data_IF_503943973625
#
_entry.id   IF_503943973625
#
_cell.length_a   1.000
_cell.length_b   1.000
_cell.length_c   1.000
_cell.angle_alpha   90.00
_cell.angle_beta   90.00
_cell.angle_gamma   90.00
#
_symmetry.space_group_name_H-M   'P 1'
#
loop_
_entity.id
_entity.type
_entity.pdbx_description
1 polymer ?
#
# COMPACT_ATOMS: atom_id res chain seq x y z
N UNK A 1 -20.17 -10.04 -37.54
CA UNK A 1 -19.19 -9.58 -36.70
C UNK A 1 -19.42 -9.94 -35.40
N UNK A 2 -18.39 -10.78 -34.53
CA UNK A 2 -19.11 -12.00 -33.60
C UNK A 2 -19.05 -10.83 -32.03
N UNK A 3 -20.28 -10.44 -31.00
CA UNK A 3 -20.21 -9.93 -30.04
C UNK A 3 -19.71 -10.85 -29.34
N UNK A 4 -19.46 -12.12 -29.07
CA UNK A 4 -18.58 -12.89 -28.13
C UNK A 4 -17.50 -12.55 -27.62
N UNK A 5 -16.79 -11.77 -28.22
CA UNK A 5 -15.72 -11.18 -27.83
C UNK A 5 -15.45 -10.15 -26.95
N UNK A 6 -16.51 -9.38 -27.00
CA UNK A 6 -16.32 -7.93 -26.51
C UNK A 6 -17.09 -8.40 -24.73
N UNK A 7 -17.92 -9.36 -24.47
CA UNK A 7 -18.42 -9.72 -23.67
C UNK A 7 -17.01 -10.78 -22.78
N UNK A 8 -16.61 -11.62 -23.10
CA UNK A 8 -15.60 -12.31 -22.84
C UNK A 8 -14.53 -11.40 -22.15
N UNK A 9 -14.26 -10.18 -22.49
CA UNK A 9 -13.20 -9.89 -21.93
C UNK A 9 -13.75 -8.56 -21.12
N UNK A 10 -14.79 -8.50 -20.92
CA UNK A 10 -15.60 -7.79 -19.70
C UNK A 10 -15.66 -8.55 -18.35
N UNK A 11 -16.21 -9.68 -18.71
CA UNK A 11 -16.09 -10.67 -17.53
C UNK A 11 -14.48 -11.41 -17.22
N UNK A 12 -13.61 -11.25 -18.08
CA UNK A 12 -11.97 -10.73 -17.43
C UNK A 12 -11.35 -9.69 -16.70
N UNK A 13 -12.03 -8.82 -17.03
CA UNK A 13 -11.91 -7.37 -16.70
C UNK A 13 -12.16 -7.49 -15.21
N UNK A 14 -13.85 -7.81 -15.01
CA UNK A 14 -14.32 -7.60 -13.27
C UNK A 14 -13.83 -9.12 -12.65
N UNK A 15 -12.91 -9.78 -13.05
CA UNK A 15 -12.34 -11.26 -12.08
C UNK A 15 -11.35 -10.61 -11.42
N UNK A 16 -10.31 -9.42 -12.40
CA UNK A 16 -8.81 -8.54 -11.90
C UNK A 16 -9.31 -7.79 -11.11
N UNK A 17 -10.17 -7.09 -10.86
CA UNK A 17 -10.53 -6.19 -9.85
C UNK A 17 -11.01 -7.23 -8.34
N UNK A 18 -10.96 -8.35 -8.40
CA UNK A 18 -11.44 -9.18 -7.14
C UNK A 18 -10.48 -9.15 -6.31
N UNK A 19 -9.60 -9.89 -6.87
CA UNK A 19 -8.12 -9.99 -5.82
C UNK A 19 -7.25 -8.80 -5.33
N UNK A 20 -7.74 -7.73 -5.01
CA UNK A 20 -7.01 -6.85 -4.39
C UNK A 20 -7.45 -6.42 -2.69
N UNK A 21 -6.66 -7.14 -1.95
CA UNK A 21 -7.02 -6.36 -0.35
C UNK A 21 -7.47 -5.40 -0.33
N UNK A 22 -8.94 -4.92 0.01
CA UNK A 22 -8.87 -3.54 0.51
C UNK A 22 -7.95 -3.49 1.54
N UNK A 23 -7.14 -1.37 1.20
CA UNK A 23 -6.94 -0.63 2.17
C UNK A 23 -7.35 -0.86 3.54
N UNK A 24 -6.54 -1.22 4.37
CA UNK A 24 -6.79 -1.48 6.09
C UNK A 24 -6.45 0.08 6.17
N UNK A 25 -7.43 0.62 7.00
CA UNK A 25 -7.14 1.41 8.49
C UNK A 25 -6.34 1.24 9.04
N UNK A 26 -5.08 2.28 9.62
CA UNK A 26 -4.56 2.48 10.59
C UNK A 26 -4.46 3.97 11.51
N UNK A 27 -4.11 4.39 12.50
CA UNK A 27 -3.86 5.65 13.31
C UNK A 27 -2.42 6.01 12.37
N UNK A 28 -2.55 7.32 12.59
CA UNK A 28 -1.35 8.37 12.42
C UNK A 28 -0.08 7.80 12.86
N UNK A 29 0.06 7.63 13.93
CA UNK A 29 0.94 6.81 15.10
C UNK A 29 1.32 5.49 14.66
N UNK A 30 0.49 4.48 14.32
CA UNK A 30 1.03 3.09 13.31
C UNK A 30 1.42 3.22 12.12
N UNK A 31 0.81 4.19 11.37
CA UNK A 31 1.48 4.70 10.26
C UNK A 31 3.04 4.79 9.72
N UNK A 32 3.31 5.94 10.73
CA UNK A 32 5.18 6.52 11.34
C UNK A 32 5.48 5.55 11.70
N UNK A 33 4.81 4.22 12.45
CA UNK A 33 5.70 3.59 13.11
C UNK A 33 6.05 2.35 12.02
N UNK A 34 4.99 2.15 11.39
CA UNK A 34 5.09 0.98 9.79
C UNK A 34 6.21 1.28 9.32
N UNK A 35 6.14 3.00 9.09
CA UNK A 35 6.95 3.51 7.98
C UNK A 35 7.93 3.18 8.29
N UNK A 36 8.70 3.34 9.57
CA UNK A 36 10.07 3.74 10.16
C UNK A 36 11.06 2.28 10.21
N UNK A 37 10.20 1.42 10.69
CA UNK A 37 10.25 -0.09 10.87
C UNK A 37 10.97 -0.78 9.36
N UNK A 38 10.76 -0.24 8.28
CA UNK A 38 11.81 -0.28 6.79
C UNK A 38 12.69 0.03 6.96
N UNK A 39 13.59 1.00 7.66
CA UNK A 39 15.05 0.97 8.04
C UNK A 39 15.51 0.04 9.04
N UNK A 40 14.98 -0.82 9.91
CA UNK A 40 15.42 -1.37 10.81
C UNK A 40 15.23 -2.72 11.13
N UNK A 41 14.44 -3.26 10.01
CA UNK A 41 14.68 -4.63 9.66
C UNK A 41 14.26 -5.33 8.60
N UNK A 42 15.01 -6.30 8.03
CA UNK A 42 15.22 -6.98 7.08
C UNK A 42 14.24 -7.49 6.16
N UNK A 43 13.41 -8.24 7.15
CA UNK A 43 12.07 -9.24 6.94
C UNK A 43 10.69 -7.96 6.71
N UNK A 44 10.80 -6.56 6.96
CA UNK A 44 9.72 -5.91 6.98
C UNK A 44 10.06 -4.96 5.36
N UNK A 45 8.97 -4.43 4.88
CA UNK A 45 9.36 -3.01 3.74
C UNK A 45 8.01 -2.35 3.75
N UNK A 46 8.20 -0.86 3.57
CA UNK A 46 7.23 -0.32 3.95
C UNK A 46 8.01 1.04 2.75
N UNK A 47 6.58 1.13 2.07
CA UNK A 47 6.92 2.25 0.74
C UNK A 47 5.74 3.12 0.91
N UNK A 48 6.33 4.46 0.96
CA UNK A 48 5.13 5.07 0.68
C UNK A 48 4.48 5.13 -0.62
N UNK A 49 2.76 5.18 -1.02
CA UNK A 49 2.44 5.42 -2.51
C UNK A 49 1.72 5.84 -2.68
N UNK A 50 1.74 7.10 -2.23
CA UNK A 50 0.94 8.00 -2.38
C UNK A 50 -0.40 8.92 -1.31
N UNK A 51 -1.03 10.21 -2.13
CA UNK A 51 -2.19 10.60 -1.39
C UNK A 51 -3.24 10.43 -2.08
N UNK A 52 -4.42 10.42 -1.75
CA UNK A 52 -5.64 10.39 -2.01
C UNK A 52 -6.80 10.85 -1.13
N UNK A 53 -7.32 11.88 -1.47
CA UNK A 53 -8.74 12.10 -0.59
C UNK A 53 -8.63 12.55 0.79
N UNK A 54 -7.48 13.05 0.63
CA UNK A 54 -7.23 13.13 2.50
C UNK A 54 -6.65 12.44 2.71
N UNK A 55 -5.89 11.62 2.40
CA UNK A 55 -5.69 10.24 3.07
C UNK A 55 -3.69 9.86 2.32
N UNK A 56 -3.38 9.44 3.09
CA UNK A 56 -1.81 8.82 2.64
C UNK A 56 -2.40 7.00 2.50
N UNK A 57 -1.30 6.37 1.72
CA UNK A 57 -1.32 5.29 1.28
C UNK A 57 0.35 5.12 1.67
N UNK A 58 0.06 3.42 2.52
CA UNK A 58 1.85 2.89 2.94
C UNK A 58 1.44 1.48 2.06
N UNK A 59 2.68 0.90 1.51
CA UNK A 59 2.43 -0.42 1.24
C UNK A 59 2.99 -1.03 2.04
N UNK A 60 3.11 -1.50 2.56
CA UNK A 60 3.69 -2.43 3.70
C UNK A 60 3.78 -4.55 2.96
N UNK A 61 5.14 -4.36 3.01
CA UNK A 61 5.76 -5.82 2.78
C UNK A 61 5.94 -6.63 4.01
N UNK A 62 6.12 -7.72 4.62
CA UNK A 62 6.24 -8.57 5.18
C UNK A 62 6.68 -10.24 5.41
N UNK A 63 8.02 -10.73 5.17
CA UNK A 63 8.10 -11.54 4.41
C UNK A 63 7.76 -12.36 6.50
N UNK A 64 7.37 -14.00 5.48
CA UNK A 64 7.12 -15.01 6.44
C UNK A 64 8.25 -15.61 7.31
N UNK A 65 8.27 -15.23 8.46
CA UNK A 65 8.66 -16.45 9.44
C UNK A 65 9.20 -17.90 9.20
N UNK A 66 7.94 -18.45 8.63
CA UNK A 66 8.28 -20.03 8.48
C UNK A 66 8.95 -20.42 6.94
N UNK A 67 8.46 -19.16 5.94
CA UNK A 67 9.23 -19.73 4.37
C UNK A 67 9.54 -18.33 4.33
N UNK A 68 11.17 -18.07 4.18
CA UNK A 68 11.56 -16.77 4.18
C UNK A 68 11.64 -16.32 2.26
N UNK A 69 11.02 -17.23 1.63
CA UNK A 69 10.79 -16.32 0.28
C UNK A 69 9.81 -15.87 -0.21
N UNK A 70 8.47 -16.32 0.86
CA UNK A 70 7.18 -15.78 0.62
C UNK A 70 7.06 -14.33 1.64
N UNK A 71 6.75 -13.61 0.78
CA UNK A 71 6.40 -12.30 1.25
C UNK A 71 4.49 -11.88 1.16
N UNK A 72 3.93 -11.29 2.26
CA UNK A 72 2.59 -10.92 2.37
C UNK A 72 2.69 -9.14 2.11
N UNK A 73 1.62 -8.96 1.15
CA UNK A 73 1.65 -7.41 0.85
C UNK A 73 0.53 -7.16 1.60
N UNK A 74 0.45 -5.71 1.97
CA UNK A 74 -0.85 -5.45 2.00
C UNK A 74 -0.86 -3.45 1.76
N UNK A 75 -2.20 -2.76 1.74
CA UNK A 75 -2.17 -1.09 2.14
C UNK A 75 -2.69 -0.86 2.86
N UNK A 76 -2.13 -0.01 3.68
CA UNK A 76 -2.21 0.67 4.73
C UNK A 76 -2.63 1.88 4.60
N UNK A 77 -3.92 2.72 5.83
CA UNK A 77 -3.91 4.43 4.80
C UNK A 77 -4.19 4.91 6.43
N UNK A 78 -3.78 5.96 6.68
CA UNK A 78 -4.84 7.13 7.46
C UNK A 78 -5.25 8.12 6.82
N UNK A 79 -5.47 9.32 7.58
CA UNK A 79 -6.13 10.64 7.37
C UNK A 79 -4.50 11.46 7.26
N UNK A 80 -4.85 12.00 6.11
CA UNK A 80 -3.17 13.24 6.32
C UNK A 80 -3.15 13.96 8.11
N UNK A 81 -4.10 14.83 8.45
CA UNK A 81 -4.67 14.89 9.71
C UNK A 81 -4.03 14.28 11.26
N UNK A 82 -3.80 13.33 10.73
CA UNK A 82 -3.52 12.20 11.97
C UNK A 82 -1.74 12.51 11.85
N UNK A 83 -1.21 13.02 10.92
CA UNK A 83 0.36 12.93 10.48
C UNK A 83 0.66 14.38 10.96
N UNK A 84 1.74 14.37 11.88
CA UNK A 84 2.71 16.11 12.01
C UNK A 84 3.10 16.20 10.88
N UNK A 85 3.27 17.27 10.31
CA UNK A 85 3.20 17.71 9.24
C UNK A 85 5.09 17.97 8.87
N UNK A 86 5.64 17.67 9.75
CA UNK A 86 6.86 17.51 9.41
C UNK A 86 7.40 16.15 8.91
N UNK A 87 6.76 15.36 9.37
CA UNK A 87 6.81 13.58 9.16
C UNK A 87 5.71 13.56 7.70
N UNK A 88 4.88 14.13 7.06
CA UNK A 88 4.17 14.48 6.09
C UNK A 88 5.16 14.91 4.92
N UNK A 89 5.83 15.76 5.36
CA UNK A 89 7.03 16.65 4.29
C UNK A 89 8.25 15.78 4.13
N UNK A 90 8.34 15.11 4.89
CA UNK A 90 9.76 13.79 4.43
C UNK A 90 9.03 12.95 3.87
N UNK A 91 7.94 12.55 4.27
CA UNK A 91 7.44 11.34 2.98
C UNK A 91 7.22 11.70 1.69
N UNK A 92 6.55 12.47 1.37
CA UNK A 92 6.80 13.50 0.12
C UNK A 92 8.10 13.63 -0.35
N UNK A 93 9.03 14.17 0.54
CA UNK A 93 9.97 14.60 -0.06
C UNK A 93 11.06 13.04 -0.82
N UNK A 94 11.13 12.10 0.45
CA UNK A 94 11.56 10.93 -0.19
C UNK A 94 10.98 9.96 -1.30
N UNK A 95 9.75 10.76 -0.88
CA UNK A 95 9.11 9.46 -2.67
C UNK A 95 9.12 10.53 -3.44
N UNK A 96 10.00 11.36 -3.90
CA UNK A 96 10.58 12.01 -5.42
C UNK A 96 12.09 11.51 -5.47
N UNK A 97 12.35 10.74 -4.49
CA UNK A 97 13.78 10.88 -4.90
C UNK A 97 13.77 8.88 -5.01
N UNK A 98 12.63 8.13 -5.26
CA UNK A 98 12.76 6.73 -5.79
C UNK A 98 12.28 6.68 -7.11
#
# INVERSE_FOLDING_TARGET
MKPIAIGLLLLVALLVCACQKEPRHITGAEFQAEYEMRNQQTMHSAEFIGEREGCVFLRKKTMSTVNPKKWSEAVLFTEITELAPDFLQRLRRESEQQ
#
